data_IF_168557765483
#
_entry.id   IF_168557765483
#
_cell.length_a   1.000
_cell.length_b   1.000
_cell.length_c   1.000
_cell.angle_alpha   90.00
_cell.angle_beta   90.00
_cell.angle_gamma   90.00
#
_symmetry.space_group_name_H-M   'P 1'
#
loop_
_entity.id
_entity.type
_entity.pdbx_description
1 polymer ?
#
# COMPACT_ATOMS: atom_id res chain seq x y z
N UNK A 1 31.07 10.06 -7.25
CA UNK A 1 29.18 9.79 -7.76
C UNK A 1 28.78 10.63 -6.84
N UNK A 2 27.54 11.45 -7.10
CA UNK A 2 27.16 12.95 -6.43
C UNK A 2 26.23 12.59 -5.42
N UNK A 3 25.88 12.81 -4.26
CA UNK A 3 25.42 12.98 -3.33
C UNK A 3 24.23 12.66 -3.59
N UNK A 4 23.64 14.03 -4.10
CA UNK A 4 22.04 14.70 -4.91
C UNK A 4 21.72 13.11 -5.79
N UNK A 5 22.36 12.36 -6.02
CA UNK A 5 21.79 11.39 -7.04
C UNK A 5 21.92 9.89 -6.29
N UNK A 6 22.65 9.64 -5.27
CA UNK A 6 22.37 8.76 -4.43
C UNK A 6 20.65 8.54 -3.67
N UNK A 7 21.02 10.23 -3.00
CA UNK A 7 19.41 9.98 -2.48
C UNK A 7 18.22 9.80 -3.47
N UNK A 8 18.23 10.48 -4.86
CA UNK A 8 17.49 10.45 -5.88
C UNK A 8 17.07 8.88 -5.87
N UNK A 9 17.89 8.09 -6.14
CA UNK A 9 17.62 6.74 -6.20
C UNK A 9 17.47 5.75 -4.90
N UNK A 10 17.60 6.04 -3.80
CA UNK A 10 17.04 5.47 -2.95
C UNK A 10 15.71 5.89 -2.54
N UNK A 11 15.50 7.35 -2.74
CA UNK A 11 14.01 7.86 -2.76
C UNK A 11 13.10 7.36 -4.14
N UNK A 12 13.49 6.73 -5.35
CA UNK A 12 13.06 5.89 -6.39
C UNK A 12 12.56 4.40 -5.66
N UNK A 13 13.65 3.60 -5.34
CA UNK A 13 13.41 2.52 -4.66
C UNK A 13 12.88 1.63 -3.56
N UNK A 14 12.60 3.23 -2.87
CA UNK A 14 11.81 2.85 -1.54
C UNK A 14 10.40 3.32 -2.00
N UNK A 15 10.22 4.32 -2.97
CA UNK A 15 8.59 4.72 -3.11
C UNK A 15 8.38 2.89 -4.26
N UNK A 16 9.25 2.21 -5.21
CA UNK A 16 9.10 0.69 -5.42
C UNK A 16 8.48 -0.24 -4.14
N UNK A 17 8.55 -0.23 -3.04
CA UNK A 17 7.60 -0.83 -1.92
C UNK A 17 6.48 -0.40 -2.44
N UNK A 18 5.56 0.43 -3.17
CA UNK A 18 4.47 0.48 -2.91
C UNK A 18 4.07 0.18 -4.77
N UNK A 19 5.02 -0.61 -5.43
CA UNK A 19 4.97 -0.68 -6.50
C UNK A 19 3.85 -2.31 -7.27
N UNK A 20 3.00 -2.12 -8.60
CA UNK A 20 2.07 -3.11 -8.53
C UNK A 20 3.17 -4.34 -8.68
N UNK A 21 4.21 -4.72 -9.06
CA UNK A 21 5.01 -6.04 -8.74
C UNK A 21 4.95 -6.21 -7.69
N UNK A 22 5.33 -5.30 -6.56
CA UNK A 22 5.76 -5.77 -5.00
C UNK A 22 4.47 -6.06 -4.61
N UNK A 23 3.13 -5.51 -4.85
CA UNK A 23 1.74 -5.38 -4.57
C UNK A 23 1.49 -6.83 -4.67
N UNK A 24 1.36 -7.50 -6.25
CA UNK A 24 0.96 -8.52 -6.88
C UNK A 24 2.37 -9.51 -6.22
N UNK A 25 3.72 -9.69 -5.54
CA UNK A 25 3.72 -10.85 -4.95
C UNK A 25 3.35 -11.04 -3.58
N UNK A 26 3.06 -10.06 -3.30
CA UNK A 26 2.49 -10.01 -1.43
C UNK A 26 0.82 -11.20 -1.97
N UNK A 27 0.17 -10.00 -2.84
CA UNK A 27 -1.49 -11.42 -3.55
C UNK A 27 -1.19 -12.67 -3.54
N UNK A 28 0.03 -12.53 -4.18
CA UNK A 28 0.02 -14.05 -4.45
C UNK A 28 0.74 -14.94 -3.54
N UNK A 29 1.71 -14.54 -2.53
CA UNK A 29 2.56 -15.08 -1.41
C UNK A 29 1.23 -15.51 -0.34
N UNK A 30 0.22 -14.48 -0.08
CA UNK A 30 -1.24 -14.57 0.35
C UNK A 30 -2.13 -15.67 0.07
N UNK A 31 -2.09 -15.96 -1.44
CA UNK A 31 -2.56 -16.98 -1.71
C UNK A 31 -2.26 -18.48 -1.95
N UNK A 32 -0.58 -18.73 -1.97
CA UNK A 32 0.00 -19.70 -2.26
C UNK A 32 0.26 -20.12 -0.34
N UNK A 33 0.21 -18.95 0.56
CA UNK A 33 -0.14 -19.40 2.05
C UNK A 33 -0.88 -19.89 2.73
N UNK A 34 -2.35 -20.15 1.90
CA UNK A 34 -3.69 -20.40 1.98
C UNK A 34 -4.01 -19.20 3.26
N UNK A 35 -3.90 -18.30 3.00
CA UNK A 35 -4.35 -16.84 3.91
C UNK A 35 -5.30 -16.29 2.93
N UNK A 36 -7.05 -17.17 2.94
CA UNK A 36 -7.52 -16.51 2.18
C UNK A 36 -8.23 -14.99 3.11
N UNK A 37 -8.33 -15.16 4.17
CA UNK A 37 -8.72 -13.71 4.84
C UNK A 37 -8.01 -12.35 4.41
N UNK A 38 -6.18 -12.24 4.25
CA UNK A 38 -5.90 -11.55 3.79
C UNK A 38 -5.59 -11.29 2.16
N UNK A 39 -5.72 -12.30 1.60
CA UNK A 39 -5.51 -12.50 0.15
C UNK A 39 -6.95 -11.60 -0.62
N UNK A 40 -8.14 -12.10 0.59
CA UNK A 40 -9.39 -11.28 -0.07
C UNK A 40 -9.10 -9.77 0.15
N UNK A 41 -8.97 -9.35 1.62
CA UNK A 41 -8.38 -7.66 1.73
C UNK A 41 -7.41 -7.37 0.61
N UNK A 42 -6.80 -8.07 0.52
CA UNK A 42 -5.32 -7.03 -0.79
C UNK A 42 -6.46 -7.13 -1.95
N UNK A 43 -6.92 -8.57 -2.32
CA UNK A 43 -7.54 -8.38 -3.79
C UNK A 43 -8.77 -7.41 -4.00
N UNK A 44 -9.61 -7.29 -3.22
CA UNK A 44 -10.77 -6.11 -3.02
C UNK A 44 -10.13 -4.90 -3.21
N UNK A 45 -9.02 -4.34 -1.78
CA UNK A 45 -8.40 -3.34 -1.33
C UNK A 45 -7.68 -2.67 -3.04
N UNK A 46 -7.35 -4.17 -4.08
CA UNK A 46 -6.58 -3.70 -5.34
C UNK A 46 -7.51 -3.25 -6.45
N UNK A 47 -9.20 -4.01 -6.64
CA UNK A 47 -10.22 -3.94 -7.29
C UNK A 47 -10.72 -2.41 -6.71
N UNK A 48 -10.63 -1.84 -5.56
CA UNK A 48 -11.29 -0.59 -5.33
C UNK A 48 -10.24 0.50 -5.81
N UNK A 49 -8.64 0.17 -5.57
CA UNK A 49 -7.80 1.27 -6.37
C UNK A 49 -8.08 1.21 -7.46
N UNK A 50 -7.93 0.38 -8.29
CA UNK A 50 -8.14 0.17 -9.70
C UNK A 50 -9.53 1.04 -10.14
N UNK A 51 -10.42 0.76 -9.51
CA UNK A 51 -11.87 1.46 -10.01
C UNK A 51 -11.69 2.99 -9.46
N UNK A 52 -11.20 3.50 -8.27
CA UNK A 52 -10.76 4.80 -7.96
C UNK A 52 -9.83 5.24 -9.50
N UNK A 53 -8.79 4.70 -9.48
CA UNK A 53 -7.92 5.01 -10.66
C UNK A 53 -8.51 5.15 -11.99
N UNK A 54 -9.82 4.50 -12.81
CA UNK A 54 -10.30 5.04 -13.76
C UNK A 54 -11.22 6.10 -13.39
N UNK A 55 -11.82 6.56 -12.34
CA UNK A 55 -12.89 7.81 -12.23
C UNK A 55 -11.47 8.79 -11.94
N UNK A 56 -10.79 8.73 -10.87
CA UNK A 56 -9.57 9.88 -10.99
C UNK A 56 -8.11 9.69 -11.17
N UNK A 57 -7.76 10.02 -12.76
CA UNK A 57 -6.49 8.99 -13.00
C UNK A 57 -4.94 9.99 -12.36
N UNK A 58 -5.06 11.00 -11.39
CA UNK A 58 -4.09 12.09 -10.91
C UNK A 58 -3.92 11.99 -9.53
N UNK A 59 -3.52 10.80 -8.76
CA UNK A 59 -2.91 10.51 -7.67
C UNK A 59 -1.39 9.70 -7.68
N UNK A 60 -1.34 9.80 -6.61
CA UNK A 60 0.20 9.05 -6.48
C UNK A 60 -0.12 7.54 -5.87
N UNK A 61 -0.06 7.02 -7.29
CA UNK A 61 -0.39 5.41 -6.88
C UNK A 61 0.09 4.49 -6.08
N UNK A 62 1.78 4.83 -6.06
CA UNK A 62 2.13 3.83 -5.02
C UNK A 62 2.53 3.88 -3.61
N UNK A 63 2.42 4.78 -3.59
CA UNK A 63 1.46 6.14 -2.29
C UNK A 63 -0.05 5.22 -1.33
N UNK A 64 -0.41 4.74 -2.49
CA UNK A 64 -1.81 4.57 -2.39
C UNK A 64 -1.43 2.79 -2.07
N UNK A 65 -1.19 2.44 -2.94
CA UNK A 65 -0.58 0.40 -2.77
C UNK A 65 0.27 0.47 -1.34
N UNK A 66 1.36 1.14 -0.92
CA UNK A 66 1.92 1.14 -0.18
C UNK A 66 1.29 1.28 1.41
N UNK A 67 0.23 1.81 1.07
CA UNK A 67 -0.85 2.22 2.19
C UNK A 67 -1.36 0.98 2.85
N UNK A 68 -2.37 0.51 1.80
CA UNK A 68 -2.48 -0.63 1.71
C UNK A 68 -2.11 -1.72 1.91
N UNK A 69 -0.58 -2.32 1.70
CA UNK A 69 0.59 -2.96 2.46
C UNK A 69 0.56 -2.98 3.35
N UNK A 70 0.92 -2.06 4.10
CA UNK A 70 1.25 -1.26 5.39
C UNK A 70 0.12 -1.75 6.24
N UNK A 71 -1.09 -1.13 6.18
CA UNK A 71 -2.09 -1.39 6.85
C UNK A 71 -2.72 -3.38 7.10
N UNK A 72 -2.32 -3.76 5.48
CA UNK A 72 -2.99 -5.17 5.51
C UNK A 72 -1.93 -6.00 5.88
N UNK A 73 -0.29 -5.82 5.76
CA UNK A 73 0.65 -6.70 6.47
C UNK A 73 0.40 -6.85 8.21
N UNK A 74 0.61 -5.30 8.77
CA UNK A 74 0.11 -4.95 10.26
C UNK A 74 -0.64 -5.79 10.53
N UNK A 75 -1.77 -5.44 9.98
CA UNK A 75 -3.29 -6.47 10.30
C UNK A 75 -2.72 -8.21 10.37
N UNK A 76 -2.50 -8.84 9.30
CA UNK A 76 -2.05 -9.84 9.36
C UNK A 76 -0.82 -10.57 10.31
N UNK A 77 0.16 -9.58 10.54
CA UNK A 77 1.22 -10.21 11.92
C UNK A 77 0.66 -10.18 13.15
N UNK A 78 -0.28 -8.94 12.84
CA UNK A 78 -0.68 -8.62 14.54
C UNK A 78 0.41 -8.29 15.62
N UNK A 79 1.56 -7.58 14.86
CA UNK A 79 2.84 -7.57 16.09
C UNK A 79 2.72 -5.75 15.72
N UNK A 80 2.97 -5.79 17.01
CA UNK A 80 3.15 -4.23 17.35
C UNK A 80 4.78 -3.77 16.75
N UNK A 81 5.66 -4.33 16.75
CA UNK A 81 7.42 -3.86 16.09
C UNK A 81 6.78 -3.95 15.18
N UNK A 82 5.88 -4.53 13.84
CA UNK A 82 6.19 -5.06 12.64
C UNK A 82 5.29 -4.09 12.42
N UNK A 83 3.73 -3.40 12.71
CA UNK A 83 3.09 -2.12 12.61
C UNK A 83 4.17 -0.96 12.53
N UNK A 84 4.77 -0.82 13.42
CA UNK A 84 5.65 0.31 13.90
C UNK A 84 6.89 0.34 12.50
N UNK A 85 7.36 -0.79 12.26
CA UNK A 85 8.50 -0.36 11.15
C UNK A 85 7.82 -0.16 9.81
N UNK A 86 6.24 -0.85 9.36
CA UNK A 86 5.42 -0.66 8.70
C UNK A 86 4.99 0.50 8.12
N UNK A 87 4.95 1.46 9.89
CA UNK A 87 4.63 2.68 9.02
C UNK A 87 5.92 3.59 9.32
N UNK A 88 6.78 3.07 9.83
CA UNK A 88 8.59 3.86 8.89
C UNK A 88 8.37 3.62 7.76
N UNK A 89 8.48 2.72 7.28
CA UNK A 89 8.90 2.49 6.28
C UNK A 89 7.48 3.49 5.06
N UNK A 90 6.55 3.79 5.22
CA UNK A 90 5.50 4.13 4.60
C UNK A 90 5.72 5.71 5.05
N UNK A 91 6.43 6.17 5.85
CA UNK A 91 6.30 7.80 5.62
C UNK A 91 7.60 7.48 4.88
N UNK A 92 8.86 6.82 5.20
CA UNK A 92 9.66 7.19 4.13
C UNK A 92 9.24 7.12 2.76
N UNK A 93 8.23 6.29 2.39
CA UNK A 93 7.56 6.54 1.01
C UNK A 93 7.15 8.20 0.94
N UNK A 94 6.54 8.31 1.84
CA UNK A 94 5.70 9.79 1.49
C UNK A 94 6.61 10.90 1.51
N UNK A 95 8.03 10.77 2.06
CA UNK A 95 9.38 11.40 2.13
C UNK A 95 9.42 11.41 0.54
N UNK A 96 10.03 10.54 0.36
CA UNK A 96 10.97 10.16 -0.89
C UNK A 96 9.81 10.51 -1.79
N UNK A 97 8.68 10.45 -2.22
CA UNK A 97 7.18 11.19 -2.93
C UNK A 97 7.72 12.22 -3.16
N UNK A 98 7.82 13.58 -2.51
CA UNK A 98 7.75 14.71 -2.48
C UNK A 98 9.16 15.30 -3.06
N UNK A 99 10.20 14.54 -2.62
CA UNK A 99 11.50 14.54 -2.57
C UNK A 99 12.14 14.58 -4.05
N UNK A 100 10.95 13.28 -4.76
CA UNK A 100 11.28 13.13 -6.48
C UNK A 100 10.64 14.25 -7.28
N UNK A 101 9.92 15.15 -6.57
CA UNK A 101 9.18 16.42 -7.20
C UNK A 101 7.76 15.71 -7.46
N UNK A 102 6.85 14.63 -7.12
CA UNK A 102 5.22 14.28 -6.91
C UNK A 102 4.93 15.85 -6.58
N UNK A 103 3.94 16.54 -7.15
CA UNK A 103 3.15 17.49 -6.28
C UNK A 103 1.65 16.92 -5.29
N UNK A 104 2.32 17.39 -4.04
CA UNK A 104 1.70 17.60 -2.84
C UNK A 104 -0.10 17.38 -3.36
N UNK A 105 -0.68 17.96 -4.14
CA UNK A 105 -2.35 17.34 -4.07
C UNK A 105 -2.11 16.03 -4.53
N UNK A 106 -1.04 15.40 -5.56
CA UNK A 106 -1.26 13.87 -6.01
C UNK A 106 -1.11 12.63 -4.75
N UNK A 107 0.17 13.61 -4.26
CA UNK A 107 0.48 12.68 -2.51
C UNK A 107 -0.43 12.89 -1.86
N UNK A 108 -1.26 13.64 -1.50
CA UNK A 108 -2.33 13.32 -0.72
C UNK A 108 -3.90 12.92 -0.90
N UNK A 109 -3.85 12.96 -2.43
CA UNK A 109 -5.05 12.09 -3.10
C UNK A 109 -4.56 10.79 -3.07
N UNK A 110 -3.60 10.27 -3.61
CA UNK A 110 -3.27 8.91 -3.14
C UNK A 110 -2.66 8.36 -2.09
N UNK A 111 -2.41 9.19 -0.76
CA UNK A 111 -2.89 8.69 0.77
C UNK A 111 -4.22 8.65 0.43
N UNK A 112 -4.85 9.64 0.46
CA UNK A 112 -6.59 9.06 1.15
C UNK A 112 -7.39 8.21 0.15
N UNK A 113 -6.99 8.05 -1.41
CA UNK A 113 -7.79 6.87 -2.06
C UNK A 113 -7.05 5.47 -1.41
N UNK A 114 -6.03 5.46 -0.90
CA UNK A 114 -4.81 4.30 -0.07
C UNK A 114 -5.91 4.22 0.82
N UNK A 115 -6.31 5.12 1.66
CA UNK A 115 -7.03 4.81 3.24
C UNK A 115 -8.70 4.35 2.25
N UNK A 116 -9.09 5.03 1.47
CA UNK A 116 -10.44 4.57 1.21
C UNK A 116 -10.32 3.06 0.37
N UNK A 117 -9.55 2.63 -0.02
CA UNK A 117 -9.10 1.08 -0.26
C UNK A 117 -9.15 0.12 0.81
N UNK A 118 -8.10 0.66 1.84
CA UNK A 118 -8.19 -0.26 2.80
C UNK A 118 -9.71 -0.31 3.43
N UNK A 119 -10.04 0.37 3.72
CA UNK A 119 -11.22 0.38 4.55
C UNK A 119 -12.48 -0.21 4.16
N UNK A 120 -12.23 -0.50 2.57
CA UNK A 120 -13.73 -0.98 1.91
C UNK A 120 -12.72 -2.47 1.61
N UNK A 121 -11.07 -2.40 1.54
CA UNK A 121 -10.69 -4.40 1.26
C UNK A 121 -10.99 -4.63 2.92
N UNK A 122 -11.33 -3.79 4.23
CA UNK A 122 -11.67 -4.34 5.09
C UNK A 122 -12.95 -4.62 5.05
N UNK A 123 -14.07 -3.58 4.62
CA UNK A 123 -15.53 -4.15 4.97
C UNK A 123 -15.96 -5.13 3.66
N UNK A 124 -15.07 -5.44 2.89
CA UNK A 124 -15.53 -6.49 1.81
C UNK A 124 -15.15 -8.04 2.41
N UNK A 125 -13.93 -7.96 3.25
CA UNK A 125 -13.30 -8.93 3.77
C UNK A 125 -14.49 -9.81 4.98
N UNK A 126 -14.85 -8.43 5.46
CA UNK A 126 -15.81 -8.86 6.67
C UNK A 126 -17.15 -9.71 6.09
N UNK A 127 -17.27 -9.06 4.95
CA UNK A 127 -19.01 -9.55 4.04
C UNK A 127 -18.54 -10.85 3.96
N UNK A 128 -17.11 -11.73 3.88
CA UNK A 128 -16.92 -13.08 3.69
C UNK A 128 -16.66 -13.67 4.41
N UNK A 129 -16.12 -12.84 5.86
CA UNK A 129 -15.41 -13.95 6.78
C UNK A 129 -15.94 -13.08 7.96
N UNK A 130 -17.11 -14.07 8.87
CA UNK A 130 -17.17 -13.83 10.11
C UNK A 130 -16.52 -13.35 11.37
N UNK A 131 -15.04 -14.05 11.31
CA UNK A 131 -14.14 -14.12 12.08
C UNK A 131 -13.31 -12.86 11.77
N UNK A 132 -12.36 -12.18 13.28
CA UNK A 132 -11.51 -11.55 12.97
C UNK A 132 -10.45 -12.88 12.39
N UNK A 133 -10.11 -12.61 10.90
CA UNK A 133 -8.71 -12.90 10.07
C UNK A 133 -8.09 -14.26 11.25
N UNK A 134 -8.29 -15.51 11.49
CA UNK A 134 -7.83 -16.23 11.90
C UNK A 134 -8.66 -17.65 10.86
#
# INVERSE_FOLDING_TARGET
>A
MNKQVWIRDISRDIIALGSIVFYSLVIMQAFVGPFWIFFTYLASAAIFLFLLFLLHKNFETYLARGIILASGTSYFYQDFIFALFALFIYILMVISSNYIGNPKSRIIKGILFGMLAVGLGYFMTQLFFEKPWH
#
